data_IF_634227826617
#
_entry.id   IF_634227826617
#
_cell.length_a   1.000
_cell.length_b   1.000
_cell.length_c   1.000
_cell.angle_alpha   90.00
_cell.angle_beta   90.00
_cell.angle_gamma   90.00
#
_symmetry.space_group_name_H-M   'P 1'
#
loop_
_entity.id
_entity.type
_entity.pdbx_description
1 polymer ?
#
# COMPACT_ATOMS: atom_id res chain seq x y z
N UNK A 1 -4.15 -14.86 8.32
CA UNK A 1 -5.69 -13.66 8.41
C UNK A 1 -4.68 -12.58 8.44
N UNK A 2 -5.07 -11.35 8.09
CA UNK A 2 -4.19 -9.93 7.83
C UNK A 2 -4.91 -9.06 7.58
N UNK A 3 -5.00 -8.20 8.37
CA UNK A 3 -5.91 -6.69 8.57
C UNK A 3 -4.62 -5.64 7.25
N UNK A 4 -5.34 -5.70 5.92
CA UNK A 4 -4.79 -4.65 5.16
C UNK A 4 -5.65 -3.30 4.76
N UNK A 5 -4.77 -2.20 4.95
CA UNK A 5 -5.12 -0.91 4.53
C UNK A 5 -5.02 -0.71 3.14
N UNK A 6 -6.04 -0.37 2.42
CA UNK A 6 -5.46 0.12 0.65
C UNK A 6 -5.55 1.34 0.42
N UNK A 7 -4.94 2.14 0.09
CA UNK A 7 -4.64 3.24 -0.07
C UNK A 7 -4.69 3.83 -1.45
N UNK A 8 -5.24 4.08 -2.50
CA UNK A 8 -5.36 4.55 -3.76
C UNK A 8 -6.96 5.79 -3.72
N UNK A 9 -6.62 6.33 -4.90
CA UNK A 9 -7.76 7.39 -5.79
C UNK A 9 -8.47 6.22 -6.75
N UNK A 10 -8.02 5.54 -7.19
CA UNK A 10 -8.76 4.95 -8.12
C UNK A 10 -9.46 3.32 -7.36
N UNK A 11 -10.93 3.90 -7.52
CA UNK A 11 -12.16 3.30 -7.10
C UNK A 11 -11.75 1.87 -8.08
N UNK A 12 -11.38 1.74 -8.96
CA UNK A 12 -11.27 0.01 -9.42
C UNK A 12 -10.09 -0.38 -8.75
N UNK A 13 -9.15 0.40 -8.87
CA UNK A 13 -7.87 -0.52 -7.97
C UNK A 13 -8.05 -0.96 -7.25
N UNK A 14 -8.89 -0.25 -6.29
CA UNK A 14 -8.80 -0.79 -4.96
C UNK A 14 -9.96 -2.02 -5.20
N UNK A 15 -10.70 -1.68 -5.33
CA UNK A 15 -11.79 -2.87 -5.99
C UNK A 15 -11.23 -4.12 -6.57
N UNK A 16 -10.43 -4.20 -7.39
CA UNK A 16 -9.36 -5.20 -7.38
C UNK A 16 -8.48 -6.19 -6.56
N UNK A 17 -7.76 -5.32 -5.93
CA UNK A 17 -6.91 -5.88 -4.86
C UNK A 17 -7.72 -6.12 -3.88
N UNK A 18 -9.12 -5.60 -3.14
CA UNK A 18 -9.84 -5.92 -2.30
C UNK A 18 -10.25 -7.31 -2.86
N UNK A 19 -10.47 -7.85 -3.87
CA UNK A 19 -10.92 -9.29 -4.31
C UNK A 19 -10.57 -9.95 -4.20
N UNK A 20 -8.94 -9.84 -4.85
CA UNK A 20 -7.82 -10.88 -4.77
C UNK A 20 -7.25 -10.92 -2.84
N UNK A 21 -7.70 -10.14 -2.01
CA UNK A 21 -6.97 -10.13 -1.36
C UNK A 21 -7.60 -10.94 -0.08
N UNK A 22 -9.30 -10.47 -0.29
CA UNK A 22 -10.23 -10.78 0.61
C UNK A 22 -10.55 -12.72 0.32
N UNK A 23 -10.46 -13.11 -1.50
CA UNK A 23 -10.27 -14.91 -1.78
C UNK A 23 -8.97 -15.29 -0.44
N UNK A 24 -7.74 -14.60 -0.52
CA UNK A 24 -6.65 -15.16 0.25
C UNK A 24 -7.58 -15.17 1.60
N UNK A 25 -8.10 -14.69 2.27
CA UNK A 25 -8.90 -14.38 3.78
C UNK A 25 -8.39 -13.62 4.69
N UNK A 26 -8.41 -12.42 3.92
CA UNK A 26 -7.56 -11.04 4.40
C UNK A 26 -8.97 -10.39 5.18
N UNK A 27 -8.53 -8.92 5.84
CA UNK A 27 -9.39 -8.33 6.08
C UNK A 27 -9.08 -7.18 5.44
N UNK A 28 -10.43 -6.21 4.68
CA UNK A 28 -9.15 -5.17 3.70
C UNK A 28 -10.06 -4.04 4.07
N UNK A 29 -9.77 -2.55 4.23
CA UNK A 29 -9.75 -1.84 4.53
C UNK A 29 -9.55 -0.75 3.54
N UNK A 30 -10.29 0.25 3.46
CA UNK A 30 -10.02 1.20 1.93
C UNK A 30 -9.96 2.46 2.06
N UNK A 31 -8.82 3.50 1.71
CA UNK A 31 -9.10 4.64 1.26
C UNK A 31 -8.83 5.35 0.39
N UNK A 32 -9.79 6.24 0.20
CA UNK A 32 -9.56 7.01 -1.31
C UNK A 32 -7.96 8.25 -1.59
N UNK A 33 -7.73 8.38 -0.52
CA UNK A 33 -6.45 9.28 -0.36
C UNK A 33 -5.76 9.11 0.71
N UNK A 34 -4.21 9.98 0.83
CA UNK A 34 -3.50 9.53 1.77
C UNK A 34 -3.94 10.15 3.25
N UNK A 35 -4.81 10.83 3.30
CA UNK A 35 -5.11 11.81 4.80
C UNK A 35 -6.02 10.38 5.19
N UNK A 36 -7.17 10.02 4.52
CA UNK A 36 -8.07 9.15 5.37
C UNK A 36 -6.99 7.78 5.56
N UNK A 37 -6.25 7.62 4.91
CA UNK A 37 -5.62 6.51 5.11
C UNK A 37 -4.35 6.40 6.35
N UNK A 38 -4.11 7.33 6.45
CA UNK A 38 -3.53 7.91 7.61
C UNK A 38 -4.31 8.13 8.87
N UNK A 39 -5.50 8.67 8.91
CA UNK A 39 -6.80 8.94 9.88
C UNK A 39 -6.78 7.25 10.21
N UNK A 40 -7.10 6.60 9.45
CA UNK A 40 -7.99 4.78 9.16
C UNK A 40 -6.62 4.10 10.19
N UNK A 41 -5.28 4.21 9.60
CA UNK A 41 -4.57 3.42 10.04
C UNK A 41 -4.05 4.14 11.76
N UNK A 42 -4.31 5.47 12.12
CA UNK A 42 -4.03 5.96 13.87
C UNK A 42 -5.39 5.44 14.26
N UNK A 43 -6.36 5.35 13.47
CA UNK A 43 -7.82 4.67 14.55
C UNK A 43 -7.35 3.08 14.66
N UNK A 44 -7.09 2.31 13.69
CA UNK A 44 -6.61 0.89 14.48
C UNK A 44 -5.68 0.40 13.31
N UNK A 45 -4.35 0.31 13.63
CA UNK A 45 -3.10 -0.17 12.56
C UNK A 45 -3.49 -1.26 11.93
N UNK A 46 -3.33 -1.16 10.94
CA UNK A 46 -3.57 -2.83 10.17
C UNK A 46 -1.56 -3.38 9.91
N UNK A 47 -1.94 -4.74 9.51
CA UNK A 47 -0.66 -6.00 9.34
C UNK A 47 -0.11 -5.12 8.11
N UNK A 48 -0.53 -4.68 7.42
CA UNK A 48 0.06 -4.22 5.85
C UNK A 48 -1.36 -3.29 5.50
N UNK A 49 0.29 -2.02 4.74
CA UNK A 49 -0.59 -0.76 4.04
C UNK A 49 0.02 -0.88 2.53
N UNK A 50 -0.94 -0.58 1.75
CA UNK A 50 -0.49 -0.93 0.42
C UNK A 50 -1.17 0.32 -0.19
N UNK A 51 -0.20 1.29 -0.59
CA UNK A 51 -0.64 2.50 -0.79
C UNK A 51 0.07 2.75 -2.43
N UNK A 52 -0.74 3.48 -3.12
CA UNK A 52 -0.34 4.51 -4.58
C UNK A 52 0.61 5.65 -4.01
N UNK A 53 1.44 5.66 -5.10
CA UNK A 53 2.77 6.56 -4.60
C UNK A 53 2.46 8.24 -5.03
N UNK A 54 1.38 8.21 -6.31
CA UNK A 54 0.89 9.66 -6.43
C UNK A 54 -0.72 9.71 -6.70
N UNK A 55 -1.25 10.38 -5.68
CA UNK A 55 -2.32 10.86 -5.38
C UNK A 55 -2.35 12.33 -5.10
N UNK A 56 -3.76 12.92 -5.83
CA UNK A 56 -4.09 14.51 -6.03
C UNK A 56 -3.87 15.07 -4.50
N UNK A 57 -4.06 14.66 -2.74
CA UNK A 57 -4.46 15.12 -2.24
C UNK A 57 -3.23 15.18 -0.80
N UNK A 58 -2.70 14.10 -0.92
CA UNK A 58 -1.75 13.54 -0.31
C UNK A 58 -1.15 12.13 -0.94
N UNK A 59 0.23 12.19 -1.73
CA UNK A 59 0.58 11.05 -1.80
C UNK A 59 1.75 10.41 -1.36
N UNK A 60 1.22 9.14 -1.59
CA UNK A 60 1.40 7.91 -1.28
C UNK A 60 3.26 8.15 -0.37
N UNK A 61 4.11 8.87 -1.40
CA UNK A 61 5.72 9.41 -0.44
C UNK A 61 5.43 9.84 1.11
N UNK A 62 4.48 10.85 0.88
CA UNK A 62 4.28 11.65 2.34
C UNK A 62 3.76 10.66 3.20
N UNK A 63 2.57 9.54 2.78
CA UNK A 63 1.89 8.82 3.49
C UNK A 63 2.82 7.64 4.13
N UNK A 64 3.47 7.23 3.14
CA UNK A 64 4.87 6.47 3.73
C UNK A 64 5.69 6.85 4.80
N UNK A 65 6.26 8.25 4.68
CA UNK A 65 7.03 8.48 5.48
C UNK A 65 6.48 8.97 6.62
N UNK A 66 5.26 9.80 6.84
CA UNK A 66 4.52 9.32 8.09
C UNK A 66 3.92 8.00 8.97
N UNK A 67 3.59 7.03 7.83
CA UNK A 67 3.39 6.21 9.00
C UNK A 67 4.78 5.63 8.81
N UNK A 68 6.08 5.10 8.55
CA UNK A 68 7.14 4.78 8.90
C UNK A 68 8.07 5.36 10.47
N UNK A 69 7.69 6.82 10.25
CA UNK A 69 7.89 7.75 11.27
C UNK A 69 6.94 7.79 12.87
N UNK A 70 5.95 7.92 12.34
CA UNK A 70 5.02 7.19 13.52
C UNK A 70 4.99 5.41 14.07
N UNK A 71 5.16 4.96 13.55
CA UNK A 71 4.88 3.51 13.48
C UNK A 71 6.69 3.11 13.40
N UNK A 72 6.80 2.17 14.28
CA UNK A 72 8.21 1.42 13.98
C UNK A 72 7.70 0.46 13.24
N UNK A 73 6.92 -0.62 13.14
CA UNK A 73 6.57 -1.84 13.31
C UNK A 73 6.00 -2.19 11.48
N UNK A 74 5.33 -0.47 11.11
CA UNK A 74 4.87 -0.39 10.45
C UNK A 74 5.07 -1.19 9.00
N UNK A 75 4.18 -1.97 8.12
CA UNK A 75 4.72 -2.60 6.40
C UNK A 75 3.67 -2.05 5.77
N UNK A 76 4.98 -1.45 4.76
CA UNK A 76 4.21 -0.69 4.06
C UNK A 76 4.60 -1.09 1.95
N UNK A 77 3.47 -1.48 1.53
CA UNK A 77 3.93 -1.85 0.13
C UNK A 77 3.30 -0.42 -0.91
N UNK A 78 4.76 0.59 -1.61
CA UNK A 78 4.24 1.42 -2.32
C UNK A 78 4.01 0.75 -3.96
N UNK A 79 2.47 1.08 -4.73
CA UNK A 79 2.41 1.61 -6.20
C UNK A 79 2.68 2.13 -6.52
N UNK A 80 3.00 1.87 -8.22
CA UNK A 80 3.53 2.87 -8.99
C UNK A 80 2.54 2.40 -10.61
N UNK A 81 2.28 3.48 -11.28
CA UNK A 81 1.41 3.20 -12.43
C UNK A 81 2.41 3.86 -13.50
N UNK A 82 3.78 4.50 -13.08
CA UNK A 82 4.95 5.13 -14.01
C UNK A 82 6.14 4.07 -14.62
N UNK A 83 5.81 3.71 -15.44
CA UNK A 83 6.66 2.64 -16.44
C UNK A 83 8.69 3.47 -16.56
N UNK A 84 8.79 2.40 -16.05
CA UNK A 84 10.54 2.80 -16.18
C UNK A 84 10.75 3.89 -15.45
N UNK A 85 9.97 4.71 -14.30
CA UNK A 85 10.60 5.45 -13.58
C UNK A 85 11.42 5.11 -12.10
N UNK A 86 12.56 4.14 -12.26
CA UNK A 86 13.37 3.68 -11.24
C UNK A 86 13.44 4.58 -9.87
N UNK A 87 13.76 6.31 -10.47
CA UNK A 87 13.49 7.01 -8.85
C UNK A 87 12.40 7.49 -8.48
N UNK A 88 11.19 6.75 -8.73
CA UNK A 88 9.83 6.89 -7.77
C UNK A 88 10.15 5.50 -7.11
N UNK A 89 10.15 4.13 -7.60
CA UNK A 89 10.92 3.23 -6.98
C UNK A 89 12.17 2.89 -5.93
N UNK A 90 12.74 4.38 -6.09
CA UNK A 90 14.22 4.14 -5.23
C UNK A 90 13.30 5.35 -4.03
N UNK A 91 12.92 6.26 -4.39
CA UNK A 91 12.25 7.29 -3.61
C UNK A 91 11.20 6.48 -2.34
N UNK A 92 10.23 5.47 -2.89
CA UNK A 92 9.89 5.34 -2.17
C UNK A 92 10.07 3.88 -1.23
N UNK A 93 11.50 3.16 -1.58
CA UNK A 93 12.01 2.87 -0.01
C UNK A 93 12.79 3.05 0.64
N UNK A 94 13.46 4.61 -0.08
CA UNK A 94 13.94 5.24 0.65
C UNK A 94 13.09 6.02 1.94
N UNK A 95 11.79 5.99 1.44
CA UNK A 95 11.24 6.73 2.31
C UNK A 95 10.21 5.54 3.72
N UNK A 96 10.74 4.26 3.76
CA UNK A 96 9.96 3.26 3.90
C UNK A 96 9.77 1.66 3.83
N UNK A 97 8.40 2.24 2.74
CA UNK A 97 8.52 1.38 1.98
C UNK A 97 9.33 -0.10 2.05
N UNK A 98 8.67 -1.11 2.26
CA UNK A 98 9.33 -2.39 2.25
C UNK A 98 9.59 -3.02 1.10
N UNK A 99 8.67 -2.84 0.25
CA UNK A 99 8.08 -3.45 -1.21
C UNK A 99 7.57 -2.58 -2.19
N UNK A 100 7.55 -2.53 -3.23
CA UNK A 100 7.17 -1.99 -4.57
C UNK A 100 6.30 -2.79 -5.65
N UNK A 101 5.74 -2.26 -5.70
CA UNK A 101 4.88 -3.32 -7.05
C UNK A 101 4.51 -1.69 -8.42
N UNK A 102 4.79 -2.27 -9.14
CA UNK A 102 4.61 -1.34 -10.83
C UNK A 102 3.27 -1.80 -11.41
N UNK A 103 2.64 -1.25 -11.35
CA UNK A 103 0.93 -1.37 -12.24
C UNK A 103 1.80 -1.16 -13.83
N UNK A 104 1.04 -2.44 -14.94
CA UNK A 104 -0.65 -2.81 -14.11
C UNK A 104 0.30 -4.34 -13.49
N UNK A 105 -0.17 -4.67 -12.54
CA UNK A 105 0.37 -6.44 -11.49
C UNK A 105 -0.76 -7.25 -12.02
N UNK A 106 -0.62 -8.38 -11.84
CA UNK A 106 -0.87 -9.69 -11.80
C UNK A 106 -1.84 -9.72 -10.52
N UNK A 107 -2.54 -10.87 -10.24
CA UNK A 107 -3.29 -11.36 -9.14
C UNK A 107 -2.05 -11.71 -8.43
N UNK A 108 -1.22 -12.75 -9.12
CA UNK A 108 0.03 -13.79 -8.36
C UNK A 108 0.66 -13.21 -8.03
N UNK A 109 1.29 -11.88 -8.45
CA UNK A 109 2.23 -10.55 -8.44
C UNK A 109 2.02 -10.25 -6.96
N UNK A 110 0.60 -9.84 -6.49
CA UNK A 110 -0.17 -9.34 -5.31
C UNK A 110 -0.09 -10.26 -4.46
N UNK A 111 -0.57 -11.24 -4.86
CA UNK A 111 -0.80 -11.80 -3.52
C UNK A 111 0.92 -12.67 -3.20
N UNK A 112 1.77 -13.02 -4.03
CA UNK A 112 3.27 -13.15 -3.49
C UNK A 112 3.71 -12.29 -2.81
N UNK A 113 3.67 -10.71 -3.43
CA UNK A 113 4.48 -9.93 -2.51
C UNK A 113 3.91 -9.51 -1.39
N UNK A 114 2.69 -9.44 -0.92
CA UNK A 114 1.91 -9.44 -0.12
C UNK A 114 2.22 -10.73 0.95
N UNK A 115 2.52 -11.80 0.93
CA UNK A 115 2.29 -12.70 1.44
C UNK A 115 4.38 -12.82 2.13
N UNK A 116 4.72 -12.51 0.91
CA UNK A 116 6.07 -12.38 1.78
C UNK A 116 6.35 -10.50 2.43
N UNK A 117 6.06 -9.88 1.84
CA UNK A 117 5.38 -8.57 3.12
C UNK A 117 5.23 -8.90 4.30
N UNK A 118 3.93 -9.98 4.58
CA UNK A 118 3.80 -10.00 5.31
C UNK A 118 4.64 -11.46 6.94
N UNK A 119 5.15 -11.99 6.12
CA UNK A 119 6.09 -12.88 7.11
C UNK A 119 8.04 -12.88 7.17
N UNK A 120 7.65 -11.59 6.72
CA UNK A 120 9.48 -11.08 6.62
C UNK A 120 9.24 -9.34 7.54
#
# INVERSE_FOLDING_TARGET
>A
MASILIVDDDAPVRAVLRNILEEDGHQIREAANGQIGLMLYREAPADLVITDILMPERDGMEVTLALTQEFLDVRVIAMTGTIGDQNFLNVAKLFGARRVIQKPFSPDVIRRVVRFTLDH
#
